data_IF_084410496539
#
_entry.id   IF_084410496539
#
_cell.length_a   1.000
_cell.length_b   1.000
_cell.length_c   1.000
_cell.angle_alpha   90.00
_cell.angle_beta   90.00
_cell.angle_gamma   90.00
#
_symmetry.space_group_name_H-M   'P 1'
#
loop_
_entity.id
_entity.type
_entity.pdbx_description
1 polymer ?
#
# COMPACT_ATOMS: atom_id res chain seq x y z
N UNK A 1 -8.05 -12.87 4.50
CA UNK A 1 -7.72 -12.62 3.06
C UNK A 1 -8.29 -11.73 2.08
N UNK A 2 -9.49 -12.35 1.46
CA UNK A 2 -10.49 -11.15 0.79
C UNK A 2 -10.74 -9.93 1.32
N UNK A 3 -11.41 -10.07 2.61
CA UNK A 3 -11.09 -8.82 3.95
C UNK A 3 -10.06 -7.68 3.32
N UNK A 4 -8.96 -8.58 3.22
CA UNK A 4 -7.53 -7.57 3.49
C UNK A 4 -7.59 -6.08 2.02
N UNK A 5 -7.63 -7.21 0.81
CA UNK A 5 -7.80 -6.48 -0.49
C UNK A 5 -8.96 -5.36 -0.44
N UNK A 6 -10.08 -5.78 0.00
CA UNK A 6 -11.57 -5.50 0.32
C UNK A 6 -11.03 -3.76 0.91
N UNK A 7 -10.56 -4.16 2.32
CA UNK A 7 -10.22 -2.51 3.16
C UNK A 7 -9.19 -1.85 2.00
N UNK A 8 -8.24 -2.11 0.94
CA UNK A 8 -7.57 -1.52 0.15
C UNK A 8 -8.13 -0.80 -0.83
N UNK A 9 -9.05 -1.46 -1.06
CA UNK A 9 -10.17 -1.19 -2.74
C UNK A 9 -11.01 0.33 -2.09
N UNK A 10 -11.82 -0.13 -0.74
CA UNK A 10 -12.24 1.34 -0.33
C UNK A 10 -11.44 2.52 0.02
N UNK A 11 -10.36 2.00 0.50
CA UNK A 11 -9.53 3.20 0.80
C UNK A 11 -8.64 3.72 -0.57
N UNK A 12 -8.37 2.93 -1.61
CA UNK A 12 -8.24 3.59 -2.76
C UNK A 12 -9.13 4.41 -3.61
N UNK A 13 -10.45 4.00 -3.48
CA UNK A 13 -11.95 4.66 -3.89
C UNK A 13 -11.87 5.55 -3.19
N UNK A 14 -11.68 5.93 -1.68
CA UNK A 14 -11.16 7.15 -0.55
C UNK A 14 -10.35 8.41 -1.31
N UNK A 15 -8.91 7.50 -1.51
CA UNK A 15 -7.68 8.46 -1.84
C UNK A 15 -7.83 8.57 -3.85
N UNK A 16 -9.07 8.04 -4.44
CA UNK A 16 -8.86 8.30 -5.84
C UNK A 16 -8.75 9.74 -6.38
N UNK A 17 -9.48 10.83 -5.68
CA UNK A 17 -9.59 12.07 -6.09
C UNK A 17 -7.87 13.04 -6.06
N UNK A 18 -7.73 12.24 -4.91
CA UNK A 18 -5.68 12.85 -4.69
C UNK A 18 -5.22 12.29 -5.73
N UNK A 19 -5.09 10.62 -6.38
CA UNK A 19 -4.15 10.10 -7.36
C UNK A 19 -4.67 10.88 -8.31
N UNK A 20 -5.95 10.98 -8.73
CA UNK A 20 -6.47 11.49 -10.11
C UNK A 20 -5.43 12.74 -10.43
N UNK A 21 -5.73 13.92 -9.39
CA UNK A 21 -4.82 15.01 -9.31
C UNK A 21 -3.25 14.90 -9.34
N UNK A 22 -3.11 14.01 -8.33
CA UNK A 22 -1.37 14.01 -9.15
C UNK A 22 -0.90 13.48 -10.13
N UNK A 23 -1.52 12.60 -11.01
CA UNK A 23 -1.61 11.95 -12.03
C UNK A 23 -1.99 12.75 -13.38
N UNK A 24 -2.21 13.95 -12.68
CA UNK A 24 -2.46 14.55 -14.03
C UNK A 24 -4.04 14.61 -14.97
N UNK A 25 -4.86 14.06 -14.23
CA UNK A 25 -5.89 13.01 -15.22
C UNK A 25 -7.18 14.27 -14.86
N UNK A 26 -6.86 15.00 -13.77
CA UNK A 26 -7.75 16.09 -13.44
C UNK A 26 -6.72 17.31 -12.92
N UNK A 27 -7.62 18.34 -13.36
CA UNK A 27 -6.93 19.63 -12.70
C UNK A 27 -7.65 20.46 -11.95
N UNK A 28 -9.09 19.37 -11.26
CA UNK A 28 -9.85 19.98 -10.25
C UNK A 28 -9.29 20.10 -8.93
N UNK A 29 -8.87 20.38 -8.01
CA UNK A 29 -8.84 19.92 -6.77
C UNK A 29 -7.83 20.98 -5.91
N UNK A 30 -7.75 20.92 -4.83
CA UNK A 30 -6.66 21.77 -4.31
C UNK A 30 -5.58 20.60 -3.47
N UNK A 31 -4.26 20.57 -4.04
CA UNK A 31 -3.32 19.29 -3.47
C UNK A 31 -3.06 19.11 -2.25
N UNK A 32 -3.04 20.01 -1.34
CA UNK A 32 -2.73 20.12 -0.06
C UNK A 32 -3.95 19.30 1.08
N UNK A 33 -4.84 20.54 0.18
CA UNK A 33 -6.49 19.63 0.65
C UNK A 33 -6.09 18.73 1.14
N UNK A 34 -6.65 18.25 -0.54
CA UNK A 34 -6.85 16.53 -0.93
C UNK A 34 -5.86 15.91 0.20
N UNK A 35 -4.21 16.11 0.31
CA UNK A 35 -3.50 15.65 1.16
C UNK A 35 -3.24 15.56 1.99
N UNK A 36 -4.01 16.39 3.06
CA UNK A 36 -4.36 16.64 4.42
C UNK A 36 -5.56 16.32 4.44
N UNK A 37 -6.42 16.21 4.46
CA UNK A 37 -8.02 15.93 4.61
C UNK A 37 -8.54 14.14 4.11
N UNK A 38 -7.53 13.83 3.11
CA UNK A 38 -7.85 12.58 2.51
C UNK A 38 -7.17 11.73 2.82
N UNK A 39 -6.25 11.87 2.08
CA UNK A 39 -4.92 10.76 1.85
C UNK A 39 -4.24 10.30 3.01
N UNK A 40 -3.47 11.63 4.15
CA UNK A 40 -3.10 11.22 5.48
C UNK A 40 -3.84 10.25 6.29
N UNK A 41 -5.34 10.97 6.22
CA UNK A 41 -6.43 10.11 7.31
C UNK A 41 -6.33 8.47 6.80
N UNK A 42 -6.68 8.78 5.53
CA UNK A 42 -7.25 7.23 5.16
C UNK A 42 -5.97 6.15 5.04
N UNK A 43 -4.72 6.84 4.54
CA UNK A 43 -3.87 5.84 5.03
C UNK A 43 -3.22 5.84 6.52
N UNK A 44 -3.60 6.01 7.48
CA UNK A 44 -3.63 5.88 8.92
C UNK A 44 -4.47 4.79 9.08
N UNK A 45 -6.10 5.19 8.75
CA UNK A 45 -6.85 4.01 9.09
C UNK A 45 -6.16 2.47 8.46
N UNK A 46 -5.99 2.85 6.74
CA UNK A 46 -5.77 1.35 6.34
C UNK A 46 -4.73 0.88 7.19
N UNK A 47 -3.32 1.31 7.11
CA UNK A 47 -2.57 0.88 7.50
C UNK A 47 -1.95 0.54 8.78
N UNK A 48 -2.75 1.32 10.16
CA UNK A 48 -3.18 0.83 11.27
C UNK A 48 -3.78 -0.38 11.66
N UNK A 49 -4.42 -0.80 10.19
CA UNK A 49 -5.31 -1.82 10.18
C UNK A 49 -4.02 -2.72 9.57
N UNK A 50 -3.63 -2.58 8.98
CA UNK A 50 -2.69 -3.90 8.89
C UNK A 50 -1.56 -4.21 9.48
N UNK A 51 -1.11 -2.85 10.13
CA UNK A 51 0.01 -3.31 11.15
C UNK A 51 -0.82 -4.60 12.39
N UNK A 52 -2.26 -4.07 12.37
CA UNK A 52 -2.80 -5.07 13.56
C UNK A 52 -2.97 -6.27 12.96
N UNK A 53 -2.94 -6.83 11.71
CA UNK A 53 -3.55 -7.60 10.84
C UNK A 53 -2.06 -8.50 11.39
N UNK A 54 -1.02 -8.22 10.46
CA UNK A 54 0.15 -8.88 10.49
C UNK A 54 0.86 -8.83 11.50
N UNK A 55 0.66 -8.16 13.02
CA UNK A 55 1.15 -8.39 14.39
C UNK A 55 0.54 -9.40 14.47
N UNK A 56 -0.92 -9.28 14.50
CA UNK A 56 -1.66 -10.39 14.64
C UNK A 56 -1.32 -12.11 14.66
N UNK A 57 -0.71 -11.96 13.55
CA UNK A 57 -0.02 -13.07 12.92
C UNK A 57 0.63 -13.72 12.99
N UNK A 58 0.65 -15.14 12.92
CA UNK A 58 1.79 -16.03 13.55
C UNK A 58 2.65 -16.22 12.48
N UNK A 59 2.05 -16.03 11.34
CA UNK A 59 3.19 -15.71 10.09
C UNK A 59 4.06 -14.74 9.63
N UNK A 60 3.61 -13.45 10.39
CA UNK A 60 4.28 -12.55 9.94
C UNK A 60 3.42 -11.76 8.44
N UNK A 61 2.99 -12.53 7.67
CA UNK A 61 2.15 -12.08 6.59
C UNK A 61 0.40 -11.76 6.49
N UNK A 62 -0.50 -11.40 6.25
CA UNK A 62 -1.75 -11.32 5.98
C UNK A 62 -2.65 -12.46 6.62
N UNK A 63 -1.75 -13.51 6.52
CA UNK A 63 -2.77 -15.18 6.62
C UNK A 63 -1.68 -15.89 7.70
N UNK A 64 -2.78 -16.73 8.62
CA UNK A 64 -1.37 -16.75 9.84
C UNK A 64 -1.24 -18.23 8.97
N UNK A 65 -1.73 -19.08 8.22
CA UNK A 65 -0.98 -19.86 7.54
C UNK A 65 0.29 -19.62 6.72
N UNK A 66 0.83 -18.24 6.19
CA UNK A 66 1.83 -17.61 6.12
C UNK A 66 1.22 -16.90 4.66
N UNK A 67 2.61 -16.81 4.08
CA UNK A 67 2.31 -16.05 2.35
C UNK A 67 0.77 -16.42 1.43
N UNK A 68 0.44 -15.33 1.15
CA UNK A 68 -1.04 -15.28 0.54
C UNK A 68 -0.84 -14.98 -0.70
N UNK A 69 -1.75 -14.99 -1.63
CA UNK A 69 -1.84 -14.12 -2.72
C UNK A 69 -2.62 -12.93 -2.60
N UNK A 70 -3.45 -12.51 -1.22
CA UNK A 70 -3.79 -10.69 -0.84
C UNK A 70 -1.97 -9.84 -0.21
N UNK A 71 -1.12 -11.01 0.15
CA UNK A 71 0.21 -10.54 0.76
C UNK A 71 0.84 -9.83 -0.89
N UNK A 72 0.69 -10.12 -2.04
CA UNK A 72 1.32 -10.15 -3.02
C UNK A 72 0.49 -8.80 -3.66
N UNK A 73 -0.66 -8.90 -3.12
CA UNK A 73 -1.55 -7.08 -4.09
C UNK A 73 -1.11 -6.25 -3.05
N UNK A 74 -1.03 -6.68 -1.62
CA UNK A 74 -0.42 -5.34 -0.61
C UNK A 74 0.48 -4.92 -1.08
N UNK A 75 1.54 -5.95 -1.24
CA UNK A 75 2.83 -5.31 -0.94
C UNK A 75 3.33 -4.71 -2.09
N UNK A 76 2.49 -4.66 -3.53
CA UNK A 76 2.78 -4.09 -5.15
C UNK A 76 1.64 -2.73 -4.46
N UNK A 77 0.95 -2.53 -3.78
CA UNK A 77 0.20 -1.62 -3.80
C UNK A 77 1.12 -0.50 -2.70
N UNK A 78 1.23 -0.94 -1.95
CA UNK A 78 2.96 -0.13 -1.16
C UNK A 78 3.42 0.98 -2.18
N UNK A 79 4.35 -0.19 -3.11
CA UNK A 79 4.78 0.91 -4.00
C UNK A 79 4.50 1.65 -4.42
N UNK A 80 3.52 1.65 -4.94
CA UNK A 80 2.86 2.81 -5.46
C UNK A 80 2.91 4.17 -4.53
N UNK A 81 2.40 3.67 -3.23
CA UNK A 81 2.32 4.78 -2.47
C UNK A 81 3.66 5.40 -2.00
N UNK A 82 4.30 4.59 -1.62
CA UNK A 82 5.99 4.74 -1.69
C UNK A 82 6.27 5.87 -2.39
N UNK A 83 6.26 5.38 -3.56
CA UNK A 83 6.53 6.67 -4.50
C UNK A 83 5.56 7.86 -4.90
N UNK A 84 4.58 8.14 -4.11
CA UNK A 84 3.58 9.08 -4.09
C UNK A 84 3.95 9.93 -2.67
N UNK A 85 3.50 9.50 -1.43
CA UNK A 85 4.41 9.96 -0.10
C UNK A 85 5.26 9.44 0.27
N UNK A 86 6.50 10.76 0.00
CA UNK A 86 8.17 11.02 0.43
C UNK A 86 7.73 10.65 2.11
N UNK A 87 6.70 10.81 2.89
CA UNK A 87 7.06 10.58 4.42
C UNK A 87 6.38 8.97 4.42
N UNK A 88 6.10 8.39 3.66
CA UNK A 88 5.32 6.65 3.51
C UNK A 88 6.07 6.55 4.91
N UNK A 89 7.39 5.99 4.30
CA UNK A 89 8.26 5.65 5.09
C UNK A 89 8.53 5.58 6.48
N UNK A 90 8.40 6.86 6.66
CA UNK A 90 8.51 7.48 8.48
C UNK A 90 7.36 7.09 9.23
N UNK A 91 6.66 7.57 8.70
CA UNK A 91 4.83 7.33 8.95
C UNK A 91 4.81 5.66 9.44
N UNK A 92 5.01 4.74 8.62
CA UNK A 92 4.88 3.29 8.41
C UNK A 92 5.67 2.13 8.28
N UNK A 93 6.90 2.48 9.44
CA UNK A 93 8.03 1.76 8.97
C UNK A 93 7.73 0.16 9.19
N UNK A 94 6.42 -0.34 9.66
CA UNK A 94 6.61 -1.91 9.84
C UNK A 94 5.63 -2.26 8.76
N UNK A 95 4.91 -1.62 7.77
CA UNK A 95 4.71 -1.75 6.80
C UNK A 95 5.80 -1.72 5.55
N UNK A 96 6.75 -1.16 5.02
CA UNK A 96 8.02 -1.58 5.13
C UNK A 96 8.68 -2.89 5.09
N UNK A 97 8.77 -2.77 6.27
CA UNK A 97 9.28 -4.14 6.39
C UNK A 97 8.57 -5.04 5.92
N UNK A 98 6.96 -5.03 6.08
CA UNK A 98 6.37 -6.14 5.18
C UNK A 98 6.05 -6.52 4.50
N UNK A 99 6.32 -5.12 3.54
CA UNK A 99 6.59 -5.42 2.37
C UNK A 99 8.25 -5.59 1.38
N UNK A 100 9.03 -5.41 1.75
CA UNK A 100 10.28 -6.00 1.71
C UNK A 100 10.29 -7.55 2.38
N UNK A 101 9.60 -8.18 3.36
CA UNK A 101 9.45 -9.34 3.36
C UNK A 101 8.82 -10.42 2.27
N UNK A 102 7.93 -9.60 1.49
CA UNK A 102 7.00 -10.14 0.54
C UNK A 102 8.08 -10.08 -0.72
N UNK A 103 8.58 -9.03 -1.19
CA UNK A 103 9.79 -8.85 -2.13
C UNK A 103 11.42 -9.74 -1.78
N UNK A 104 11.31 -9.78 -0.65
CA UNK A 104 12.57 -10.81 -0.64
C UNK A 104 12.37 -12.48 -1.28
N UNK A 105 10.70 -12.54 -1.28
CA UNK A 105 10.58 -14.52 -1.38
C UNK A 105 11.20 -14.36 -2.94
N UNK A 106 12.02 -15.43 -3.62
CA UNK A 106 13.38 -15.68 -4.39
C UNK A 106 11.99 -15.28 -5.57
N UNK A 107 10.96 -15.89 -5.82
CA UNK A 107 10.11 -15.97 -7.04
C UNK A 107 9.89 -14.57 -7.25
N UNK A 108 9.36 -13.42 -6.43
CA UNK A 108 8.68 -12.51 -6.30
C UNK A 108 10.37 -11.44 -6.65
N UNK A 109 10.91 -11.82 -5.48
CA UNK A 109 12.29 -10.80 -5.75
C UNK A 109 12.81 -10.57 -7.69
N UNK A 110 12.77 -12.04 -8.37
CA UNK A 110 13.35 -12.29 -9.38
C UNK A 110 12.37 -11.43 -10.58
N UNK A 111 10.96 -11.53 -10.25
CA UNK A 111 10.28 -10.74 -11.17
C UNK A 111 10.33 -9.11 -10.96
N UNK A 112 10.74 -9.04 -9.65
CA UNK A 112 10.61 -7.63 -9.30
C UNK A 112 11.75 -6.64 -9.87
N UNK A 113 12.93 -7.78 -9.56
CA UNK A 113 14.15 -7.74 -10.30
C UNK A 113 14.13 -7.22 -12.15
N UNK A 114 13.54 -7.94 -12.76
CA UNK A 114 13.14 -8.56 -14.20
C UNK A 114 12.59 -6.81 -14.78
N UNK A 115 11.43 -6.87 -13.74
CA UNK A 115 10.15 -6.02 -14.53
C UNK A 115 10.06 -4.55 -14.83
N UNK A 116 10.14 -3.83 -16.37
CA UNK A 116 10.06 -2.39 -16.18
C UNK A 116 9.32 -2.06 -15.02
N UNK A 117 9.61 -0.39 -14.87
CA UNK A 117 9.17 0.11 -13.75
C UNK A 117 7.32 0.99 -14.19
N UNK A 118 6.66 1.05 -13.74
CA UNK A 118 5.42 1.79 -14.56
C UNK A 118 4.99 2.65 -12.98
N UNK A 119 4.10 3.86 -13.07
CA UNK A 119 3.44 4.13 -12.65
C UNK A 119 2.25 4.11 -12.21
N UNK A 120 1.94 2.98 -13.22
CA UNK A 120 0.65 3.08 -13.84
C UNK A 120 -0.03 2.14 -13.77
#
# INVERSE_FOLDING_TARGET
MESAVEYYNDFRDEIRPFFRLMAGLTDEGDKEKLYHEIFIPASDRVFKRYSGIIAASKSGFLADQGFSWGDTVIAEKIVSLKNTDSNFEKRFPEIVDYQERVHNIDQIRDYVKGRKFSII
#
